data_IF_319938187000
#
_entry.id   IF_319938187000
#
_cell.length_a   1.000
_cell.length_b   1.000
_cell.length_c   1.000
_cell.angle_alpha   90.00
_cell.angle_beta   90.00
_cell.angle_gamma   90.00
#
_symmetry.space_group_name_H-M   'P 1'
#
loop_
_entity.id
_entity.type
_entity.pdbx_description
1 polymer ?
#
# COMPACT_ATOMS: atom_id res chain seq x y z
N UNK A 1 -9.65 -9.73 -1.40
CA UNK A 1 -8.31 -10.81 -1.32
C UNK A 1 -8.01 -11.64 -1.81
N UNK A 2 -9.24 -12.58 -2.85
CA UNK A 2 -8.85 -13.33 -3.73
C UNK A 2 -8.56 -12.70 -5.22
N UNK A 3 -9.00 -11.62 -5.33
CA UNK A 3 -9.05 -10.96 -6.61
C UNK A 3 -7.27 -10.22 -7.01
N UNK A 4 -7.14 -9.43 -5.59
CA UNK A 4 -6.42 -8.63 -5.66
C UNK A 4 -4.59 -10.10 -5.65
N UNK A 5 -5.06 -11.20 -4.93
CA UNK A 5 -3.73 -12.49 -4.85
C UNK A 5 -3.80 -12.84 -6.16
N UNK A 6 -5.12 -13.04 -6.73
CA UNK A 6 -4.60 -13.60 -8.58
C UNK A 6 -3.96 -13.05 -9.79
N UNK A 7 -4.20 -11.65 -9.17
CA UNK A 7 -3.50 -10.47 -10.24
C UNK A 7 -2.08 -10.82 -10.03
N UNK A 8 -1.40 -10.53 -8.64
CA UNK A 8 -0.21 -10.62 -7.68
C UNK A 8 0.29 -11.79 -8.78
N UNK A 9 -0.15 -12.90 -8.53
CA UNK A 9 0.07 -14.19 -8.66
C UNK A 9 0.32 -14.09 -10.73
N UNK A 10 -1.14 -13.93 -11.63
CA UNK A 10 -0.70 -13.68 -12.63
C UNK A 10 0.69 -12.93 -13.57
N UNK A 11 0.91 -11.93 -12.75
CA UNK A 11 1.89 -10.66 -12.63
C UNK A 11 3.49 -10.98 -12.90
N UNK A 12 3.48 -11.88 -11.30
CA UNK A 12 4.68 -12.67 -10.80
C UNK A 12 4.64 -13.76 -12.14
N UNK A 13 3.82 -14.53 -12.23
CA UNK A 13 4.02 -15.46 -13.75
C UNK A 13 4.44 -15.33 -14.86
N UNK A 14 3.53 -13.99 -15.40
CA UNK A 14 4.52 -13.16 -16.53
C UNK A 14 5.72 -13.23 -16.46
N UNK A 15 6.14 -12.26 -15.22
CA UNK A 15 7.93 -11.71 -15.38
C UNK A 15 8.74 -12.91 -15.49
N UNK A 16 8.08 -13.75 -14.15
CA UNK A 16 9.11 -15.14 -14.62
C UNK A 16 9.56 -15.55 -15.94
N UNK A 17 8.16 -15.78 -16.90
CA UNK A 17 8.67 -16.41 -17.85
C UNK A 17 8.82 -14.88 -19.32
N UNK A 18 8.49 -14.04 -18.67
CA UNK A 18 9.33 -12.63 -19.66
C UNK A 18 10.92 -12.47 -19.69
N UNK A 19 11.50 -13.44 -18.24
CA UNK A 19 12.73 -13.37 -17.73
C UNK A 19 12.74 -11.96 -17.31
N UNK A 20 12.17 -11.52 -16.65
CA UNK A 20 11.94 -9.87 -15.87
C UNK A 20 12.16 -10.42 -14.69
N UNK A 21 13.40 -10.84 -13.81
CA UNK A 21 13.66 -11.34 -13.03
C UNK A 21 14.51 -10.11 -11.90
N UNK A 22 13.98 -9.34 -11.56
CA UNK A 22 13.98 -8.70 -9.97
C UNK A 22 13.12 -8.10 -9.00
N UNK A 23 14.09 -7.80 -8.03
CA UNK A 23 13.16 -7.82 -6.46
C UNK A 23 11.92 -6.45 -6.42
N UNK A 24 11.64 -6.02 -7.72
CA UNK A 24 10.12 -5.17 -7.72
C UNK A 24 9.08 -5.61 -8.55
N UNK A 25 9.48 -7.18 -9.64
CA UNK A 25 9.01 -7.82 -10.29
C UNK A 25 8.42 -8.92 -9.97
N UNK A 26 9.21 -10.10 -8.84
CA UNK A 26 9.20 -11.04 -7.99
C UNK A 26 8.79 -10.88 -6.43
N UNK A 27 7.81 -10.92 -6.47
CA UNK A 27 7.22 -10.67 -4.92
C UNK A 27 7.26 -11.60 -3.89
N UNK A 28 7.49 -11.13 -3.03
CA UNK A 28 7.66 -11.91 -1.48
C UNK A 28 6.27 -11.96 -0.64
N UNK A 29 5.26 -12.70 -0.81
CA UNK A 29 4.37 -13.08 -0.50
C UNK A 29 3.97 -12.81 1.83
N UNK A 30 3.61 -12.27 2.24
CA UNK A 30 3.52 -12.20 3.49
C UNK A 30 2.39 -11.79 4.46
N UNK A 31 2.35 -12.39 5.29
CA UNK A 31 1.10 -12.25 5.96
C UNK A 31 1.89 -11.82 7.32
N UNK A 32 1.66 -10.66 7.81
CA UNK A 32 1.82 -9.88 8.85
C UNK A 32 0.55 -9.20 9.73
N UNK A 33 0.09 -9.67 11.06
CA UNK A 33 -0.66 -9.49 12.10
C UNK A 33 -0.43 -10.08 13.46
N UNK A 34 -1.33 -9.49 13.93
CA UNK A 34 -1.07 -9.81 15.60
C UNK A 34 -1.35 -11.28 15.90
N UNK A 35 -1.03 -11.47 17.36
CA UNK A 35 -1.29 -13.03 17.99
C UNK A 35 -3.04 -13.29 17.59
N UNK A 36 -2.79 -14.78 17.08
CA UNK A 36 -4.55 -15.20 17.06
C UNK A 36 -5.14 -14.92 15.88
N UNK A 37 -4.71 -14.26 15.25
CA UNK A 37 -5.39 -13.91 13.46
C UNK A 37 -5.64 -14.23 12.50
N UNK A 38 -4.70 -15.66 12.99
CA UNK A 38 -5.18 -17.33 11.67
C UNK A 38 -3.77 -16.72 10.53
N UNK A 39 -2.57 -15.97 10.71
CA UNK A 39 -1.49 -16.30 9.71
C UNK A 39 -1.06 -17.34 9.20
N UNK A 40 -0.39 -18.64 9.81
CA UNK A 40 0.15 -19.46 10.17
C UNK A 40 -0.72 -20.43 9.56
N UNK A 41 -2.02 -20.52 10.18
CA UNK A 41 -3.46 -21.02 9.05
C UNK A 41 -3.80 -20.55 7.71
N UNK A 42 -3.64 -19.12 7.13
CA UNK A 42 -3.77 -18.75 6.22
C UNK A 42 -2.51 -18.95 5.57
N UNK A 43 -0.90 -18.96 5.77
CA UNK A 43 -0.05 -19.54 4.58
C UNK A 43 0.34 -21.08 4.61
N UNK A 44 0.15 -21.75 5.71
CA UNK A 44 -0.42 -23.37 4.98
C UNK A 44 -0.93 -24.12 4.07
N UNK A 45 -2.62 -23.20 4.32
CA UNK A 45 -3.59 -22.81 3.35
C UNK A 45 -3.66 -21.83 1.84
N UNK A 46 -2.29 -21.66 1.71
CA UNK A 46 -1.62 -20.61 0.60
C UNK A 46 -1.94 -21.01 -0.86
N UNK A 47 -1.40 -22.46 -0.95
CA UNK A 47 -1.67 -23.02 -2.21
C UNK A 47 -2.78 -22.92 -3.02
N UNK A 48 -3.73 -23.48 -1.99
CA UNK A 48 -5.22 -23.53 -1.88
C UNK A 48 -5.87 -22.14 -2.23
N UNK A 49 -5.75 -21.05 -1.29
CA UNK A 49 -6.19 -19.92 -1.41
C UNK A 49 -5.70 -19.34 -2.84
N UNK A 50 -4.43 -19.76 -3.39
CA UNK A 50 -3.85 -19.14 -4.47
C UNK A 50 -4.52 -19.68 -5.82
N UNK A 51 -4.88 -21.28 -5.92
CA UNK A 51 -5.47 -22.18 -7.18
C UNK A 51 -6.55 -21.42 -6.73
N UNK A 52 -7.62 -20.96 -5.66
CA UNK A 52 -8.95 -20.58 -5.53
C UNK A 52 -9.24 -19.11 -5.48
N UNK A 53 -7.89 -17.92 -5.85
CA UNK A 53 -7.67 -17.06 -6.27
C UNK A 53 -7.83 -16.60 -8.15
N UNK A 54 -7.75 -17.94 -8.91
CA UNK A 54 -7.75 -17.45 -10.26
C UNK A 54 -9.09 -18.57 -10.20
N UNK A 55 -9.77 -19.18 -9.73
CA UNK A 55 -11.09 -19.81 -10.00
C UNK A 55 -11.77 -19.37 -11.09
N UNK A 56 -12.10 -18.07 -10.91
CA UNK A 56 -13.36 -17.16 -11.81
C UNK A 56 -12.42 -16.26 -12.90
N UNK A 57 -11.48 -16.63 -13.34
CA UNK A 57 -10.82 -16.41 -14.32
C UNK A 57 -10.78 -17.26 -15.68
N UNK A 58 -11.40 -17.63 -16.82
CA UNK A 58 -11.28 -18.59 -17.23
C UNK A 58 -9.81 -17.97 -18.70
N UNK A 59 -9.21 -17.32 -18.64
CA UNK A 59 -8.07 -16.93 -19.24
C UNK A 59 -7.05 -18.58 -19.58
N UNK A 60 -6.52 -18.65 -20.76
CA UNK A 60 -5.25 -19.42 -20.72
C UNK A 60 -4.31 -19.40 -19.87
N UNK A 61 -3.98 -18.08 -19.38
CA UNK A 61 -2.96 -17.87 -18.58
C UNK A 61 -3.28 -18.47 -17.01
N UNK A 62 -4.28 -17.97 -16.67
CA UNK A 62 -5.04 -18.29 -15.28
C UNK A 62 -4.47 -20.08 -15.25
N UNK A 63 -5.55 -20.67 -16.22
CA UNK A 63 -5.81 -22.46 -16.21
C UNK A 63 -4.18 -22.64 -16.28
N UNK A 64 -3.57 -22.12 -16.94
CA UNK A 64 -1.84 -23.01 -16.67
C UNK A 64 -1.41 -22.50 -15.62
N UNK A 65 -2.04 -21.46 -15.08
CA UNK A 65 -1.24 -21.11 -13.71
C UNK A 65 -1.53 -22.23 -12.59
N UNK A 66 -3.67 -22.51 -12.67
CA UNK A 66 -4.05 -23.29 -11.77
C UNK A 66 -3.50 -24.90 -11.70
N UNK A 67 -2.95 -24.82 -13.03
CA UNK A 67 -2.38 -26.42 -13.07
C UNK A 67 -0.89 -26.14 -12.41
N UNK A 68 -0.36 -25.28 -12.60
CA UNK A 68 1.17 -25.33 -11.97
C UNK A 68 1.36 -25.09 -10.66
N UNK A 69 0.26 -24.25 -9.83
CA UNK A 69 0.08 -24.31 -8.05
C UNK A 69 -0.43 -25.50 -7.71
N UNK A 70 -1.39 -26.10 -8.40
CA UNK A 70 -1.99 -27.74 -7.95
C UNK A 70 -1.21 -28.82 -7.94
N UNK A 71 0.21 -28.30 -8.59
CA UNK A 71 1.47 -29.45 -8.91
C UNK A 71 2.12 -29.14 -8.14
N UNK A 72 2.48 -28.26 -7.26
CA UNK A 72 3.54 -27.13 -7.11
C UNK A 72 4.33 -28.44 -5.39
N UNK A 73 5.37 -27.88 -5.04
CA UNK A 73 6.05 -28.71 -4.30
C UNK A 73 5.95 -27.94 -3.32
N UNK A 74 5.22 -28.04 -2.02
CA UNK A 74 5.59 -27.05 -0.95
C UNK A 74 6.10 -27.59 0.20
N UNK A 75 6.88 -26.79 0.62
CA UNK A 75 7.53 -26.47 2.04
C UNK A 75 7.15 -25.60 2.92
N UNK A 76 6.85 -26.24 4.11
CA UNK A 76 6.38 -25.39 5.18
C UNK A 76 6.98 -25.68 6.30
N UNK A 77 7.97 -24.38 6.38
CA UNK A 77 9.43 -24.64 7.59
C UNK A 77 8.62 -23.51 8.49
N UNK A 78 8.26 -24.02 9.79
CA UNK A 78 7.57 -23.22 11.05
C UNK A 78 8.90 -23.07 11.57
N UNK A 79 9.23 -21.59 12.66
CA UNK A 79 10.01 -21.46 13.75
C UNK A 79 9.00 -21.27 15.22
N UNK A 80 7.43 -21.64 14.57
CA UNK A 80 7.25 -21.67 16.51
C UNK A 80 7.34 -22.83 16.83
N UNK A 81 7.04 -22.91 18.29
CA UNK A 81 7.31 -23.67 19.47
C UNK A 81 7.30 -25.13 18.96
N UNK A 82 8.74 -25.68 19.38
CA UNK A 82 9.46 -26.86 19.28
C UNK A 82 10.17 -27.01 18.06
N UNK A 83 10.45 -25.78 17.58
CA UNK A 83 11.27 -25.54 15.86
C UNK A 83 11.55 -24.41 15.68
N UNK A 84 11.78 -23.31 16.96
CA UNK A 84 12.71 -22.48 17.01
C UNK A 84 14.37 -22.52 16.56
N UNK A 85 14.89 -21.27 16.44
CA UNK A 85 15.87 -21.54 16.13
C UNK A 85 17.05 -21.68 17.03
N UNK A 86 17.78 -22.96 16.74
CA UNK A 86 18.71 -23.63 17.82
C UNK A 86 19.78 -22.70 17.94
N UNK A 87 20.68 -22.53 19.27
CA UNK A 87 21.61 -22.22 19.67
C UNK A 87 22.75 -22.29 18.47
N UNK A 88 23.14 -23.39 18.04
CA UNK A 88 24.00 -23.81 17.22
C UNK A 88 23.66 -23.25 15.67
N UNK A 89 22.44 -22.70 15.20
CA UNK A 89 21.92 -22.25 14.07
C UNK A 89 22.00 -20.92 13.54
N UNK A 90 23.80 -20.50 13.51
CA UNK A 90 24.07 -19.03 13.71
C UNK A 90 23.17 -18.37 12.35
N UNK A 91 22.81 -18.79 11.22
CA UNK A 91 22.43 -17.99 10.25
C UNK A 91 20.95 -19.01 10.10
N UNK A 92 19.96 -18.28 10.29
CA UNK A 92 18.43 -18.57 10.49
C UNK A 92 17.76 -18.76 8.68
N UNK A 93 18.80 -18.67 7.36
CA UNK A 93 18.46 -18.78 6.04
C UNK A 93 18.82 -20.10 6.04
N UNK A 94 19.69 -20.62 6.63
CA UNK A 94 20.55 -22.44 6.21
C UNK A 94 19.68 -22.85 7.08
N UNK A 95 18.81 -22.35 8.40
CA UNK A 95 18.19 -23.30 9.35
C UNK A 95 16.88 -23.77 8.84
N UNK A 96 16.26 -22.63 7.44
CA UNK A 96 15.29 -22.87 6.38
C UNK A 96 15.23 -24.23 5.86
N UNK A 97 16.55 -24.32 4.70
CA UNK A 97 16.94 -25.36 4.33
C UNK A 97 16.99 -26.43 5.24
N UNK A 98 17.54 -26.65 6.66
CA UNK A 98 17.51 -27.86 7.49
C UNK A 98 15.98 -28.07 7.62
N UNK A 99 15.38 -27.23 7.68
CA UNK A 99 13.49 -27.70 8.21
C UNK A 99 12.86 -28.17 6.78
N UNK A 100 13.72 -27.70 5.75
CA UNK A 100 13.35 -28.27 4.23
C UNK A 100 13.82 -29.80 4.43
N UNK A 101 15.02 -30.22 4.47
CA UNK A 101 15.40 -31.25 4.15
C UNK A 101 14.47 -32.26 5.55
N UNK A 102 14.03 -32.36 6.90
CA UNK A 102 13.34 -32.92 7.77
C UNK A 102 12.15 -33.17 7.07
N UNK A 103 11.14 -32.35 6.39
CA UNK A 103 9.95 -32.54 5.41
C UNK A 103 10.54 -33.75 4.45
N UNK A 104 11.77 -33.80 3.90
CA UNK A 104 11.70 -35.01 3.31
C UNK A 104 12.17 -36.29 3.93
N UNK A 105 12.63 -36.18 5.43
CA UNK A 105 12.74 -37.09 5.87
C UNK A 105 12.15 -37.68 6.73
N UNK A 106 11.06 -37.69 6.97
CA UNK A 106 9.86 -37.78 7.72
C UNK A 106 10.14 -38.81 9.25
N UNK A 107 11.03 -39.65 8.79
CA UNK A 107 11.57 -40.53 10.39
C UNK A 107 12.72 -40.13 10.86
N UNK A 108 13.56 -39.25 10.54
CA UNK A 108 14.62 -38.70 11.41
C UNK A 108 14.27 -37.32 11.91
N UNK A 109 14.95 -36.67 12.66
CA UNK A 109 15.44 -35.95 13.82
C UNK A 109 16.01 -34.56 13.41
N UNK A 110 15.65 -33.14 14.14
CA UNK A 110 16.74 -32.16 13.59
C UNK A 110 18.13 -32.30 13.98
N UNK A 111 18.20 -33.30 14.84
CA UNK A 111 19.41 -34.01 15.28
C UNK A 111 20.35 -34.53 14.20
N UNK A 112 19.80 -35.92 13.23
CA UNK A 112 19.85 -35.64 12.60
C UNK A 112 20.70 -35.35 11.43
N UNK A 113 19.84 -34.31 10.83
CA UNK A 113 20.11 -33.08 10.46
C UNK A 113 21.37 -32.78 10.70
N UNK A 114 21.41 -32.21 11.65
CA UNK A 114 22.76 -31.41 11.96
C UNK A 114 23.69 -32.53 11.85
N UNK A 115 23.63 -33.67 11.79
CA UNK A 115 25.07 -34.47 11.88
C UNK A 115 25.46 -35.12 10.92
N UNK A 116 24.28 -35.22 9.87
CA UNK A 116 24.83 -36.21 8.66
C UNK A 116 24.61 -35.18 7.37
N UNK A 117 24.28 -33.86 7.50
CA UNK A 117 24.13 -33.02 6.15
C UNK A 117 25.47 -31.52 7.27
N UNK A 118 26.30 -30.95 5.81
CA UNK A 118 26.60 -29.60 6.10
C UNK A 118 25.09 -29.14 6.20
N UNK A 119 24.84 -28.22 6.60
CA UNK A 119 23.86 -26.85 6.66
C UNK A 119 23.73 -26.39 4.93
N UNK A 120 22.78 -27.05 4.14
CA UNK A 120 22.67 -26.80 2.66
C UNK A 120 21.93 -25.05 2.57
N UNK A 121 22.62 -24.19 1.53
CA UNK A 121 21.12 -23.46 1.32
C UNK A 121 19.90 -23.90 0.89
N UNK A 122 18.60 -23.62 0.62
CA UNK A 122 17.52 -23.68 0.14
C UNK A 122 17.25 -24.02 -1.13
N UNK A 123 18.24 -23.62 -2.00
CA UNK A 123 18.66 -23.95 -3.57
C UNK A 123 19.64 -24.87 -3.76
N UNK A 124 20.17 -25.46 -2.38
CA UNK A 124 20.49 -27.13 -2.65
C UNK A 124 19.63 -28.34 -2.28
N UNK A 125 19.00 -27.80 -1.53
CA UNK A 125 17.86 -28.93 -1.41
C UNK A 125 16.83 -28.98 -2.84
N UNK A 126 16.25 -27.92 -2.93
CA UNK A 126 15.42 -27.61 -4.22
C UNK A 126 16.04 -28.46 -5.48
N UNK A 127 17.57 -28.66 -5.64
CA UNK A 127 18.55 -29.04 -6.31
C UNK A 127 18.25 -30.65 -6.33
N UNK A 128 18.75 -30.87 -4.68
CA UNK A 128 18.54 -32.56 -4.54
C UNK A 128 17.12 -33.07 -4.92
N UNK A 129 16.24 -32.79 -4.54
CA UNK A 129 14.74 -32.83 -4.98
C UNK A 129 14.31 -33.45 -6.80
N UNK A 130 14.84 -31.88 -6.99
CA UNK A 130 14.95 -31.85 -8.86
C UNK A 130 16.00 -33.41 -9.23
N UNK A 131 16.48 -33.67 -8.87
CA UNK A 131 17.55 -34.92 -9.33
C UNK A 131 16.73 -35.88 -9.05
N UNK A 132 16.42 -36.18 -8.01
CA UNK A 132 15.48 -37.20 -7.39
C UNK A 132 14.48 -37.47 -8.26
N UNK A 133 13.33 -36.66 -8.18
CA UNK A 133 12.44 -36.52 -9.12
C UNK A 133 12.50 -36.51 -10.85
N UNK A 134 13.99 -36.51 -11.40
CA UNK A 134 14.13 -36.30 -12.69
C UNK A 134 13.66 -35.00 -13.36
N UNK A 135 13.14 -33.90 -12.77
CA UNK A 135 12.56 -32.92 -13.26
C UNK A 135 13.70 -31.34 -13.21
N UNK A 136 13.46 -31.04 -14.08
CA UNK A 136 14.25 -29.53 -14.76
C UNK A 136 13.23 -28.69 -13.79
N UNK A 137 14.13 -27.84 -13.08
CA UNK A 137 13.77 -26.87 -11.99
C UNK A 137 13.28 -25.59 -12.48
N UNK A 138 12.97 -25.38 -13.59
CA UNK A 138 13.05 -24.38 -14.34
C UNK A 138 11.31 -24.75 -15.05
N UNK A 139 11.06 -25.61 -14.71
CA UNK A 139 9.61 -26.70 -14.96
C UNK A 139 8.61 -26.78 -13.64
N UNK A 140 9.13 -26.55 -12.79
CA UNK A 140 8.74 -27.55 -10.94
C UNK A 140 8.42 -25.63 -10.84
N UNK A 141 7.10 -25.85 -9.86
CA UNK A 141 6.69 -24.74 -9.10
C UNK A 141 6.88 -24.96 -7.63
N UNK A 142 7.18 -23.82 -7.12
CA UNK A 142 7.59 -24.30 -5.35
C UNK A 142 7.31 -23.10 -4.50
N UNK A 143 6.43 -23.48 -3.65
CA UNK A 143 5.70 -22.94 -2.36
C UNK A 143 6.77 -22.87 -1.67
N UNK A 144 7.31 -21.85 -0.73
CA UNK A 144 8.28 -22.06 -0.06
C UNK A 144 7.32 -21.30 1.38
N UNK A 145 6.85 -21.95 2.40
CA UNK A 145 6.50 -20.77 3.42
C UNK A 145 7.61 -21.06 4.84
N UNK A 146 7.15 -20.05 5.10
CA UNK A 146 8.37 -19.39 6.32
C UNK A 146 7.92 -18.74 7.27
N UNK A 147 7.15 -20.23 8.48
CA UNK A 147 5.96 -19.63 9.37
C UNK A 147 7.09 -19.00 10.59
N UNK A 148 6.78 -18.13 11.45
CA UNK A 148 6.95 -17.64 12.56
C UNK A 148 8.65 -16.37 12.56
N UNK A 149 8.37 -15.89 10.91
CA UNK A 149 9.98 -14.79 11.01
C UNK A 149 9.97 -14.42 12.27
N UNK A 150 8.85 -13.90 13.45
CA UNK A 150 8.91 -12.46 14.50
C UNK A 150 9.72 -13.14 15.75
N UNK A 151 10.14 -14.94 15.54
CA UNK A 151 11.32 -15.63 16.24
C UNK A 151 13.07 -14.64 16.15
N UNK A 152 13.18 -14.23 14.87
CA UNK A 152 14.37 -13.17 14.30
C UNK A 152 14.74 -12.12 14.57
N UNK A 153 13.29 -11.48 14.98
CA UNK A 153 13.32 -10.25 15.91
C UNK A 153 13.81 -10.21 17.30
N UNK A 154 15.05 -9.19 17.51
CA UNK A 154 15.78 -8.75 18.51
C UNK A 154 15.47 -7.73 18.62
N UNK A 155 15.07 -6.62 17.65
CA UNK A 155 14.86 -5.36 17.75
C UNK A 155 13.53 -4.57 17.24
N UNK A 156 12.94 -3.73 17.04
CA UNK A 156 12.13 -3.02 16.23
C UNK A 156 12.78 -2.79 15.07
N UNK A 157 14.03 -2.20 14.88
CA UNK A 157 15.08 -2.04 13.90
C UNK A 157 14.96 -3.11 12.75
N UNK A 158 15.06 -4.13 13.05
CA UNK A 158 15.61 -5.55 12.73
C UNK A 158 15.43 -5.78 10.94
N UNK A 159 13.86 -5.33 10.71
CA UNK A 159 13.56 -4.90 9.57
C UNK A 159 14.23 -4.08 8.52
N UNK A 160 14.81 -3.34 9.05
CA UNK A 160 15.69 -2.15 8.43
C UNK A 160 17.32 -2.26 8.80
N UNK A 161 17.85 -3.25 9.39
CA UNK A 161 19.28 -3.21 9.88
C UNK A 161 19.72 -4.82 8.71
N UNK A 162 20.53 -4.38 7.48
CA UNK A 162 20.74 -5.18 7.03
C UNK A 162 21.50 -6.38 7.41
N UNK A 163 22.59 -6.29 8.95
CA UNK A 163 22.84 -7.43 9.45
C UNK A 163 21.94 -7.94 10.39
N UNK A 164 20.58 -7.71 10.40
CA UNK A 164 19.46 -8.64 11.30
C UNK A 164 19.38 -9.80 10.80
N UNK A 165 19.40 -10.47 12.01
CA UNK A 165 19.20 -11.93 11.46
C UNK A 165 17.27 -11.63 10.34
N UNK A 166 16.88 -11.26 10.95
CA UNK A 166 15.04 -10.76 10.00
C UNK A 166 15.51 -10.54 8.76
N UNK A 167 16.22 -9.13 8.32
CA UNK A 167 15.98 -8.98 7.38
C UNK A 167 17.39 -9.36 6.33
N UNK A 168 18.33 -10.01 6.87
CA UNK A 168 19.46 -10.86 6.09
C UNK A 168 18.11 -11.98 5.32
N UNK A 169 17.64 -12.65 6.56
CA UNK A 169 16.56 -14.00 5.99
C UNK A 169 16.08 -13.86 5.17
N UNK A 170 14.92 -12.43 5.36
CA UNK A 170 14.12 -12.22 4.46
C UNK A 170 14.46 -11.62 2.88
N UNK A 171 15.77 -10.94 2.85
CA UNK A 171 15.76 -10.63 1.71
C UNK A 171 16.66 -11.94 0.86
N UNK A 172 17.28 -12.84 1.71
CA UNK A 172 17.82 -13.89 1.12
C UNK A 172 16.66 -15.20 0.40
N UNK A 173 15.56 -15.29 1.37
CA UNK A 173 14.06 -15.92 0.56
C UNK A 173 13.64 -15.01 -0.64
N UNK A 174 13.83 -13.62 -0.80
CA UNK A 174 13.95 -13.33 -2.14
C UNK A 174 14.56 -13.14 -2.98
N UNK A 175 15.63 -13.10 -3.17
CA UNK A 175 16.74 -13.30 -3.83
C UNK A 175 16.72 -15.00 -4.04
N UNK A 176 16.22 -15.53 -3.32
CA UNK A 176 15.93 -17.16 -3.30
C UNK A 176 14.81 -17.45 -4.75
N UNK A 177 14.03 -16.33 -4.80
CA UNK A 177 13.29 -16.22 -5.72
C UNK A 177 13.34 -15.53 -7.04
N UNK A 178 14.32 -15.22 -6.97
CA UNK A 178 15.26 -14.15 -8.15
C UNK A 178 15.71 -15.36 -9.08
N UNK A 179 15.90 -16.63 -8.79
CA UNK A 179 16.44 -17.60 -9.67
C UNK A 179 15.63 -18.21 -10.79
N UNK A 180 16.65 -18.85 -11.78
CA UNK A 180 15.90 -19.30 -12.75
C UNK A 180 14.66 -20.60 -12.54
N UNK A 181 14.07 -20.04 -11.48
CA UNK A 181 13.09 -20.93 -10.69
C UNK A 181 11.46 -20.11 -10.75
N UNK A 182 10.92 -20.86 -10.45
CA UNK A 182 9.53 -20.54 -10.34
C UNK A 182 9.03 -20.37 -9.01
N UNK A 183 9.03 -20.22 -8.08
CA UNK A 183 9.60 -19.59 -6.97
C UNK A 183 8.54 -18.71 -5.94
N UNK A 184 7.36 -19.27 -5.24
CA UNK A 184 6.92 -18.14 -4.71
C UNK A 184 7.00 -18.44 -2.91
N UNK A 185 7.51 -16.83 -2.39
CA UNK A 185 7.65 -17.19 -1.19
C UNK A 185 7.03 -16.52 -0.01
N UNK A 186 6.24 -17.58 0.73
CA UNK A 186 5.29 -16.93 1.45
C UNK A 186 5.65 -16.55 2.91
N UNK A 187 5.91 -15.35 3.51
CA UNK A 187 6.44 -15.52 5.11
C UNK A 187 5.48 -14.74 5.94
N UNK A 188 5.27 -15.28 7.26
CA UNK A 188 4.34 -15.01 8.34
C UNK A 188 5.88 -14.45 9.44
N UNK A 189 4.91 -13.24 9.83
CA UNK A 189 5.33 -12.81 11.35
C UNK A 189 4.30 -12.37 12.37
N UNK A 190 4.71 -12.21 13.52
CA UNK A 190 3.71 -11.77 14.36
C UNK A 190 4.19 -10.09 14.47
N UNK A 191 3.17 -9.32 14.20
CA UNK A 191 3.50 -7.89 14.31
C UNK A 191 2.75 -6.81 15.38
N UNK A 192 3.61 -5.95 15.92
CA UNK A 192 2.72 -5.13 16.80
C UNK A 192 2.33 -3.61 16.72
N UNK A 193 2.98 -3.74 15.33
CA UNK A 193 3.22 -1.78 15.13
C UNK A 193 2.73 -1.89 13.02
N UNK A 194 2.54 -0.93 12.75
CA UNK A 194 2.22 -0.93 11.38
C UNK A 194 3.44 -1.82 10.72
N UNK A 195 3.14 -1.88 9.19
CA UNK A 195 3.76 -2.78 8.64
C UNK A 195 5.21 -1.91 7.41
N UNK A 196 5.45 -0.40 8.12
CA UNK A 196 6.03 -0.07 7.25
C UNK A 196 7.47 0.31 7.95
N UNK A 197 6.81 -0.01 9.44
CA UNK A 197 8.02 -0.35 10.73
C UNK A 197 8.95 -1.46 10.16
N UNK A 198 8.02 -2.31 10.18
CA UNK A 198 9.30 -4.25 10.16
C UNK A 198 9.52 -4.20 8.58
N UNK A 199 10.00 -3.45 8.28
CA UNK A 199 10.24 -4.06 6.46
C UNK A 199 11.35 -2.76 5.98
N UNK A 200 12.43 -2.79 5.05
CA UNK A 200 13.09 -1.58 4.92
C UNK A 200 12.55 -1.46 3.32
N UNK A 201 11.82 0.06 3.76
CA UNK A 201 11.11 0.48 2.23
C UNK A 201 12.33 1.12 1.56
N UNK A 202 12.42 0.82 0.60
CA UNK A 202 13.30 1.02 -0.22
C UNK A 202 13.25 0.96 -2.17
N UNK A 203 11.61 0.73 -2.85
CA UNK A 203 11.27 1.02 -3.82
C UNK A 203 9.77 1.70 -3.51
N UNK A 204 9.18 1.06 -2.40
CA UNK A 204 7.60 2.00 -2.12
C UNK A 204 7.89 3.55 -1.28
N UNK A 205 8.61 4.07 -0.81
CA UNK A 205 8.89 4.74 -1.01
C UNK A 205 9.13 6.25 -2.25
N UNK A 206 9.84 5.68 -3.02
CA UNK A 206 9.88 6.45 -4.38
C UNK A 206 8.63 6.08 -5.19
N UNK A 207 7.75 4.70 -5.01
CA UNK A 207 6.34 4.74 -5.37
C UNK A 207 5.19 5.50 -5.00
N UNK A 208 5.28 5.70 -3.68
CA UNK A 208 4.09 6.81 -3.26
C UNK A 208 4.75 8.26 -3.50
N UNK A 209 5.75 8.72 -3.62
CA UNK A 209 6.25 9.64 -4.40
C UNK A 209 5.70 9.98 -5.46
N UNK A 210 5.95 8.98 -6.09
CA UNK A 210 5.55 9.24 -7.57
C UNK A 210 4.02 9.23 -7.98
N UNK A 211 3.42 8.48 -6.63
CA UNK A 211 1.96 8.78 -6.83
C UNK A 211 1.08 9.53 -6.55
N UNK A 212 2.42 10.30 -5.23
CA UNK A 212 1.54 11.85 -5.13
C UNK A 212 2.14 12.89 -5.62
N UNK A 213 2.51 12.88 -6.90
CA UNK A 213 2.98 13.80 -7.97
C UNK A 213 2.23 13.16 -9.83
N UNK A 214 1.47 12.23 -9.25
CA UNK A 214 0.36 11.57 -10.06
C UNK A 214 0.54 11.54 -11.65
N UNK A 215 1.47 11.53 -11.76
CA UNK A 215 1.76 11.20 -13.29
C UNK A 215 2.05 12.36 -14.17
N UNK A 216 2.39 13.80 -13.08
CA UNK A 216 2.58 14.75 -13.79
C UNK A 216 3.73 15.59 -14.29
N UNK A 217 4.44 15.54 -14.87
CA UNK A 217 5.82 15.69 -15.82
C UNK A 217 6.54 16.88 -14.92
N UNK A 218 5.80 17.90 -14.68
CA UNK A 218 6.00 19.19 -13.60
C UNK A 218 6.36 19.04 -12.07
N UNK A 219 5.72 17.68 -11.62
CA UNK A 219 5.45 17.59 -10.45
C UNK A 219 6.86 16.10 -10.13
N UNK A 220 6.96 15.81 -11.17
CA UNK A 220 7.95 14.58 -11.23
C UNK A 220 9.12 15.10 -11.75
N UNK A 221 9.51 16.25 -12.38
CA UNK A 221 11.13 17.43 -12.53
C UNK A 221 11.04 17.51 -11.03
N UNK A 222 9.61 18.24 -10.62
CA UNK A 222 10.45 18.50 -9.01
C UNK A 222 10.86 17.42 -7.73
N UNK A 223 10.28 16.24 -8.17
CA UNK A 223 10.95 15.59 -7.71
C UNK A 223 12.14 14.58 -7.53
N UNK A 224 12.82 14.90 -9.11
CA UNK A 224 14.14 14.44 -9.74
C UNK A 224 14.85 15.25 -8.81
N UNK A 225 14.28 17.12 -9.39
CA UNK A 225 15.46 18.02 -8.58
C UNK A 225 15.83 17.60 -7.26
N UNK A 226 14.48 17.48 -6.21
CA UNK A 226 14.77 17.20 -4.87
C UNK A 226 15.27 16.32 -4.53
N UNK A 227 15.51 15.01 -5.27
CA UNK A 227 16.32 14.02 -5.31
C UNK A 227 17.64 13.93 -5.59
N UNK A 228 18.18 14.42 -6.35
CA UNK A 228 19.16 15.34 -6.38
C UNK A 228 20.20 14.34 -6.80
N UNK A 229 21.60 14.06 -6.15
CA UNK A 229 22.62 12.84 -5.86
C UNK A 229 22.06 11.88 -4.18
N UNK A 230 21.00 11.99 -3.96
CA UNK A 230 20.71 11.54 -2.30
C UNK A 230 20.50 9.52 -2.61
N UNK A 231 20.89 9.19 -1.44
CA UNK A 231 20.54 7.74 -1.38
C UNK A 231 19.34 8.08 -1.05
N UNK A 232 18.64 7.06 -1.76
CA UNK A 232 16.77 7.14 -1.45
C UNK A 232 16.77 6.09 -0.20
N UNK A 233 17.56 5.31 -0.13
CA UNK A 233 17.81 4.18 0.73
C UNK A 233 17.88 4.98 2.32
N UNK A 234 18.60 6.23 2.49
CA UNK A 234 18.55 6.99 3.30
C UNK A 234 18.20 8.31 3.57
N UNK A 235 17.11 8.61 2.54
CA UNK A 235 16.26 9.93 2.37
C UNK A 235 15.52 9.59 3.34
N UNK A 236 15.23 10.62 4.48
CA UNK A 236 14.15 11.13 4.86
C UNK A 236 12.53 11.60 4.27
N UNK A 237 11.70 11.08 4.51
CA UNK A 237 10.79 11.02 3.44
C UNK A 237 9.91 12.35 3.60
N UNK A 238 9.31 13.02 5.14
CA UNK A 238 9.31 14.50 5.25
C UNK A 238 10.79 15.06 4.69
N UNK A 239 11.54 15.29 5.22
CA UNK A 239 12.25 16.23 4.58
C UNK A 239 12.40 16.36 2.77
N UNK A 240 12.30 15.14 2.41
CA UNK A 240 11.91 15.00 0.99
C UNK A 240 10.78 15.42 0.16
N UNK A 241 9.82 15.77 0.67
CA UNK A 241 8.86 16.26 0.31
C UNK A 241 8.33 17.43 0.83
N UNK A 242 8.82 18.25 1.74
CA UNK A 242 8.92 19.38 1.94
C UNK A 242 9.67 19.93 0.84
N UNK A 243 11.07 19.74 0.80
CA UNK A 243 12.18 19.70 0.19
C UNK A 243 11.67 20.10 -1.41
N UNK A 244 10.53 18.97 -2.12
CA UNK A 244 9.86 18.99 -2.84
C UNK A 244 8.74 20.06 -3.46
N UNK A 245 7.66 20.13 -1.93
CA UNK A 245 7.17 21.16 -1.75
C UNK A 245 7.61 22.74 -2.19
N UNK A 246 8.76 22.84 -1.45
CA UNK A 246 9.72 24.39 -1.87
C UNK A 246 10.13 24.80 -3.21
N UNK A 247 10.27 23.60 -4.26
CA UNK A 247 10.88 23.82 -5.07
C UNK A 247 10.12 23.85 -6.19
N UNK A 248 8.83 22.82 -6.02
CA UNK A 248 7.65 23.17 -7.07
C UNK A 248 7.12 24.94 -6.50
N UNK A 249 6.58 25.21 -5.42
CA UNK A 249 6.23 26.53 -5.16
C UNK A 249 7.00 27.79 -5.56
N UNK A 250 8.54 27.83 -5.22
CA UNK A 250 9.52 28.26 -5.73
C UNK A 250 9.16 28.92 -7.70
N UNK A 251 9.14 27.58 -8.11
CA UNK A 251 9.22 27.37 -9.65
C UNK A 251 7.25 27.57 -10.13
N UNK A 252 6.53 27.50 -9.14
CA UNK A 252 5.69 27.35 -10.29
C UNK A 252 4.33 28.21 -9.58
N UNK A 253 4.75 29.31 -8.66
CA UNK A 253 4.21 30.12 -7.74
C UNK A 253 3.11 31.29 -8.54
N UNK A 254 3.83 31.79 -9.83
CA UNK A 254 3.22 32.30 -10.48
C UNK A 254 2.53 32.06 -11.61
N UNK A 255 2.31 30.79 -12.00
CA UNK A 255 2.11 29.88 -13.42
C UNK A 255 0.60 29.73 -13.41
N UNK A 256 0.15 29.48 -11.80
CA UNK A 256 -1.53 29.49 -11.81
C UNK A 256 -1.87 31.29 -11.83
N UNK A 257 -1.45 32.15 -11.92
CA UNK A 257 -2.63 33.47 -12.39
C UNK A 257 -4.11 33.15 -11.49
N UNK A 258 -4.19 32.86 -10.54
CA UNK A 258 -5.32 32.28 -9.95
C UNK A 258 -5.62 33.52 -8.47
N UNK A 259 -6.65 33.58 -7.99
CA UNK A 259 -6.72 34.58 -6.71
C UNK A 259 -6.87 33.64 -5.72
N UNK A 260 -7.05 34.18 -5.27
CA UNK A 260 -7.09 33.55 -3.24
C UNK A 260 -8.12 32.68 -3.06
N UNK A 261 -9.60 33.25 -3.80
CA UNK A 261 -10.50 32.55 -3.51
C UNK A 261 -10.57 31.49 -4.46
N UNK A 262 -10.99 31.61 -5.84
CA UNK A 262 -10.15 30.68 -6.69
C UNK A 262 -9.43 29.32 -6.50
N UNK A 263 -8.60 29.76 -6.11
CA UNK A 263 -7.49 28.88 -5.51
C UNK A 263 -7.99 27.31 -4.61
N UNK A 264 -8.84 28.18 -3.32
CA UNK A 264 -9.82 27.09 -2.80
C UNK A 264 -11.04 26.42 -3.33
N UNK A 265 -11.72 27.52 -4.04
CA UNK A 265 -12.79 26.65 -5.04
C UNK A 265 -12.15 25.57 -5.98
N UNK A 266 -10.62 25.69 -5.89
CA UNK A 266 -10.13 24.75 -7.33
C UNK A 266 -9.57 23.78 -6.30
N UNK A 267 -9.56 23.57 -5.13
CA UNK A 267 -9.14 22.57 -4.44
C UNK A 267 -10.25 21.64 -3.54
N UNK A 268 -11.47 22.61 -3.50
CA UNK A 268 -12.82 22.00 -3.13
C UNK A 268 -13.34 21.51 -4.36
N UNK A 269 -13.41 21.72 -5.18
CA UNK A 269 -13.83 21.15 -6.30
C UNK A 269 -13.09 19.69 -6.98
N UNK A 270 -11.25 19.68 -6.79
CA UNK A 270 -10.91 18.78 -6.99
C UNK A 270 -11.21 17.81 -5.70
N UNK A 271 -10.42 17.71 -4.63
CA UNK A 271 -10.98 16.94 -3.43
C UNK A 271 -12.50 16.61 -3.49
N UNK A 272 -13.52 17.18 -3.74
CA UNK A 272 -15.09 16.93 -3.87
C UNK A 272 -15.16 15.84 -4.60
N UNK A 273 -14.50 15.75 -5.75
CA UNK A 273 -14.61 16.01 -7.31
C UNK A 273 -16.16 16.03 -8.13
N UNK A 274 -16.18 17.06 -7.80
CA UNK A 274 -17.30 17.92 -8.12
C UNK A 274 -17.51 17.79 -9.78
N UNK A 275 -18.24 17.69 -10.21
CA UNK A 275 -19.04 17.50 -11.52
C UNK A 275 -19.06 19.41 -12.32
N UNK A 276 -18.07 19.77 -13.29
CA UNK A 276 -18.01 20.77 -13.88
C UNK A 276 -19.23 20.99 -15.11
N UNK A 277 -19.40 21.99 -15.70
CA UNK A 277 -20.09 22.41 -16.80
C UNK A 277 -19.12 23.21 -17.41
N UNK A 278 -18.22 22.58 -18.53
CA UNK A 278 -16.91 23.00 -19.43
C UNK A 278 -17.31 24.61 -19.87
N UNK A 279 -18.78 24.84 -20.46
CA UNK A 279 -19.41 26.09 -21.03
C UNK A 279 -19.48 27.29 -19.88
N UNK A 280 -19.75 26.53 -18.68
CA UNK A 280 -19.76 27.59 -17.25
C UNK A 280 -18.62 27.66 -16.60
N UNK A 281 -18.63 28.96 -16.29
CA UNK A 281 -17.78 29.42 -15.23
C UNK A 281 -18.19 28.56 -13.69
N UNK A 282 -16.92 28.26 -12.91
CA UNK A 282 -17.12 27.32 -12.03
C UNK A 282 -17.72 27.87 -10.67
N UNK A 283 -18.89 27.69 -9.77
CA UNK A 283 -19.16 28.38 -8.98
C UNK A 283 -18.17 29.16 -7.90
N UNK A 284 -18.37 30.86 -8.13
CA UNK A 284 -17.21 31.17 -6.90
C UNK A 284 -15.99 31.32 -7.20
N UNK A 285 -16.05 31.20 -8.66
CA UNK A 285 -14.56 31.38 -9.72
C UNK A 285 -14.81 32.60 -11.04
N UNK A 286 -13.84 32.84 -11.89
CA UNK A 286 -14.26 34.09 -12.87
C UNK A 286 -13.82 33.20 -13.69
N UNK A 287 -13.52 31.77 -13.99
CA UNK A 287 -12.95 31.31 -15.25
C UNK A 287 -13.35 29.52 -15.53
N UNK A 288 -13.00 29.69 -16.80
CA UNK A 288 -13.94 28.42 -17.10
C UNK A 288 -12.93 27.01 -16.64
N UNK A 289 -13.38 26.00 -16.39
CA UNK A 289 -12.43 24.94 -16.16
C UNK A 289 -11.23 24.56 -16.98
N UNK A 290 -11.42 24.42 -17.93
CA UNK A 290 -10.02 24.77 -18.90
C UNK A 290 -8.82 25.53 -18.96
N UNK A 291 -8.91 26.72 -18.61
CA UNK A 291 -8.09 27.95 -18.06
C UNK A 291 -7.72 27.46 -16.61
N UNK A 292 -7.98 27.10 -16.11
CA UNK A 292 -7.41 26.34 -14.88
C UNK A 292 -5.87 25.12 -15.01
N UNK A 293 -6.51 24.29 -16.44
CA UNK A 293 -5.90 22.96 -16.52
C UNK A 293 -4.61 23.70 -17.69
N UNK A 294 -4.65 24.78 -18.55
CA UNK A 294 -3.51 25.93 -18.96
C UNK A 294 -2.59 25.37 -19.12
N UNK A 295 -2.11 25.63 -17.21
CA UNK A 295 -0.57 26.05 -17.13
C UNK A 295 0.17 24.48 -16.83
N UNK A 296 -0.55 22.98 -16.93
CA UNK A 296 -0.49 21.93 -17.02
C UNK A 296 0.04 21.47 -15.50
N UNK A 297 -0.64 22.63 -14.65
CA UNK A 297 -0.30 21.71 -12.69
C UNK A 297 -2.11 21.19 -12.44
N UNK A 298 -2.79 21.27 -12.84
CA UNK A 298 -4.54 20.84 -12.95
C UNK A 298 -4.86 19.70 -14.45
N UNK A 299 -5.59 18.80 -14.56
CA UNK A 299 -6.11 18.06 -15.68
C UNK A 299 -7.73 18.35 -15.41
N UNK A 300 -7.40 18.29 -16.27
CA UNK A 300 -9.31 18.38 -16.71
C UNK A 300 -9.84 17.22 -17.89
N UNK A 301 -10.13 16.66 -16.88
CA UNK A 301 -11.23 14.89 -17.09
C UNK A 301 -12.69 14.88 -17.60
N UNK A 302 -12.68 14.72 -18.73
CA UNK A 302 -13.93 14.62 -19.47
C UNK A 302 -14.56 13.07 -19.50
N UNK A 303 -15.80 13.10 -18.99
CA UNK A 303 -16.49 11.92 -18.59
C UNK A 303 -17.03 11.77 -20.48
N UNK A 304 -16.90 10.52 -20.76
CA UNK A 304 -16.92 9.93 -22.13
C UNK A 304 -18.71 10.57 -22.29
N UNK A 305 -18.98 11.28 -23.52
CA UNK A 305 -20.25 11.37 -24.23
C UNK A 305 -21.20 12.51 -23.45
N UNK A 306 -20.55 13.29 -22.33
CA UNK A 306 -21.40 14.18 -21.45
C UNK A 306 -20.56 15.68 -21.66
N UNK A 307 -20.90 16.85 -21.64
CA UNK A 307 -20.15 18.18 -21.24
C UNK A 307 -20.27 18.56 -19.81
N UNK A 308 -19.96 17.12 -19.29
CA UNK A 308 -20.07 17.41 -17.81
C UNK A 308 -18.41 16.97 -17.20
N UNK A 309 -17.74 17.29 -16.40
CA UNK A 309 -16.15 16.97 -16.38
C UNK A 309 -15.51 17.13 -15.19
N UNK A 310 -14.40 17.00 -14.70
CA UNK A 310 -13.72 16.95 -13.65
C UNK A 310 -12.39 17.93 -13.47
N UNK A 311 -12.11 18.28 -12.48
CA UNK A 311 -10.81 18.58 -12.35
C UNK A 311 -9.94 18.20 -11.45
N UNK A 312 -8.77 17.43 -11.79
CA UNK A 312 -8.07 16.42 -10.85
C UNK A 312 -6.42 17.27 -10.89
N UNK A 313 -5.79 17.22 -9.65
CA UNK A 313 -4.17 17.14 -9.30
C UNK A 313 -3.47 16.39 -8.41
N UNK A 314 -2.24 16.12 -8.71
CA UNK A 314 -1.92 15.49 -7.99
C UNK A 314 -1.76 15.73 -6.54
N UNK A 315 -1.79 14.92 -5.75
CA UNK A 315 -1.73 15.53 -4.22
C UNK A 315 -0.78 16.27 -4.00
N UNK A 316 0.25 16.44 -3.90
CA UNK A 316 1.24 17.49 -3.74
C UNK A 316 0.94 19.13 -4.36
N UNK A 317 0.02 18.97 -5.96
CA UNK A 317 -0.98 20.49 -5.96
C UNK A 317 -1.74 20.42 -4.82
N UNK A 318 -2.43 19.75 -4.57
CA UNK A 318 -3.78 20.10 -3.64
C UNK A 318 -2.87 20.06 -2.19
N UNK A 319 -1.93 19.69 -1.93
CA UNK A 319 -1.03 20.51 -0.76
C UNK A 319 -0.93 21.70 -0.70
N UNK A 320 -0.32 22.24 -1.80
CA UNK A 320 -0.02 23.20 -1.76
C UNK A 320 -1.09 24.61 -2.19
N UNK A 321 -2.30 24.21 -2.87
CA UNK A 321 -3.77 24.61 -2.93
C UNK A 321 -4.34 25.53 -1.60
N UNK A 322 -3.69 24.11 -0.39
CA UNK A 322 -4.59 24.59 0.84
C UNK A 322 -3.66 25.39 1.59
N UNK A 323 -2.29 25.25 1.94
CA UNK A 323 -1.27 25.46 2.38
C UNK A 323 -0.81 26.83 2.03
N UNK A 324 -0.33 26.71 0.94
CA UNK A 324 1.01 27.46 0.74
C UNK A 324 0.40 28.65 -0.37
N UNK A 325 -0.27 28.61 -1.12
CA UNK A 325 -0.70 29.24 -2.30
C UNK A 325 -2.42 30.33 -1.01
N UNK A 326 -2.68 29.64 0.12
CA UNK A 326 -3.51 30.46 0.83
C UNK A 326 -3.09 31.28 1.93
N UNK A 327 -3.63 32.97 1.75
CA UNK A 327 -3.11 33.11 3.31
C UNK A 327 -4.39 33.41 4.03
N UNK A 328 -5.49 33.05 3.89
CA UNK A 328 -6.11 32.70 5.07
C UNK A 328 -6.23 31.08 4.59
N UNK A 329 -5.86 29.93 5.46
CA UNK A 329 -6.69 28.32 5.28
C UNK A 329 -7.92 28.60 5.26
N UNK A 330 -9.14 27.87 4.87
CA UNK A 330 -10.39 27.34 4.75
C UNK A 330 -10.31 26.89 6.50
N UNK A 331 -10.97 27.42 7.50
CA UNK A 331 -11.15 26.63 8.78
C UNK A 331 -10.93 25.11 9.19
N UNK A 332 -11.90 24.50 8.03
CA UNK A 332 -11.91 23.20 7.73
C UNK A 332 -10.80 22.51 7.27
N UNK A 333 -10.17 22.94 6.29
CA UNK A 333 -9.11 22.50 5.67
C UNK A 333 -7.59 22.91 6.25
N UNK A 334 -7.53 24.42 7.41
CA UNK A 334 -6.48 24.03 7.94
C UNK A 334 -5.49 23.27 8.59
N UNK A 335 -6.78 22.03 9.48
CA UNK A 335 -6.63 21.04 10.41
C UNK A 335 -6.45 19.93 9.62
N UNK A 336 -6.69 20.22 8.58
CA UNK A 336 -6.34 18.42 7.85
C UNK A 336 -4.16 18.27 7.75
N UNK A 337 -4.29 17.16 7.79
CA UNK A 337 -2.77 17.06 8.15
C UNK A 337 -2.20 16.39 6.01
N UNK A 338 -2.37 17.73 5.66
CA UNK A 338 -1.16 17.24 4.54
C UNK A 338 0.06 16.62 3.90
N UNK A 339 0.69 16.49 4.81
CA UNK A 339 2.18 15.92 5.12
C UNK A 339 1.90 15.28 6.80
N UNK A 340 1.51 14.36 6.71
CA UNK A 340 1.62 13.68 7.58
C UNK A 340 2.53 12.08 8.12
N UNK A 341 3.82 12.41 6.78
CA UNK A 341 4.87 11.57 7.29
C UNK A 341 5.74 11.60 8.69
N UNK A 342 5.23 12.52 9.08
CA UNK A 342 5.94 13.25 10.50
C UNK A 342 4.57 12.86 11.48
N UNK A 343 3.96 12.28 11.62
CA UNK A 343 2.94 11.80 12.83
C UNK A 343 3.29 10.26 12.85
N UNK A 344 4.24 9.65 11.53
CA UNK A 344 5.49 8.40 11.98
C UNK A 344 6.61 8.96 13.64
N UNK A 345 6.65 10.48 13.26
CA UNK A 345 7.25 11.03 14.38
C UNK A 345 7.03 11.64 15.78
N UNK A 346 5.85 11.58 15.74
CA UNK A 346 4.77 11.79 17.10
C UNK A 346 5.58 10.41 18.57
N UNK A 347 6.05 9.14 17.47
CA UNK A 347 6.61 8.29 18.47
C UNK A 347 8.10 8.34 18.30
N UNK A 348 8.30 9.46 18.30
CA UNK A 348 10.03 9.59 19.08
C UNK A 348 9.68 10.97 19.87
N UNK A 349 8.81 10.92 21.03
CA UNK A 349 8.60 11.78 21.96
C UNK A 349 7.32 11.12 22.46
N UNK A 350 7.97 10.21 23.55
CA UNK A 350 7.13 9.33 24.93
C UNK A 350 6.49 9.96 25.80
N UNK A 351 6.44 11.79 25.71
CA UNK A 351 5.86 12.49 26.46
C UNK A 351 4.28 12.71 25.75
N UNK A 352 3.97 12.65 24.53
CA UNK A 352 2.17 12.32 24.03
C UNK A 352 2.00 11.17 23.73
N UNK A 353 0.72 11.06 24.43
CA UNK A 353 -0.13 9.50 24.43
C UNK A 353 -0.49 8.96 22.71
N UNK A 354 0.05 7.55 22.73
CA UNK A 354 -0.80 7.05 21.22
C UNK A 354 -1.93 6.64 21.49
N UNK A 355 -2.44 7.11 20.16
CA UNK A 355 -3.30 6.32 19.65
C UNK A 355 -4.99 6.69 20.11
N UNK A 356 -5.31 7.76 20.68
CA UNK A 356 -6.13 8.35 21.08
C UNK A 356 -6.68 9.27 19.56
N UNK A 357 -5.55 9.85 18.94
CA UNK A 357 -5.06 10.53 17.77
C UNK A 357 -5.68 10.23 16.73
N UNK A 358 -5.91 9.07 16.37
CA UNK A 358 -6.30 8.33 14.91
C UNK A 358 -7.38 8.25 14.30
N UNK A 359 -8.53 7.52 15.29
CA UNK A 359 -10.11 7.65 14.86
C UNK A 359 -10.58 9.08 15.07
N UNK A 360 -10.51 9.43 16.37
CA UNK A 360 -10.87 11.29 15.95
C UNK A 360 -10.42 12.01 14.89
N UNK A 361 -8.91 12.25 14.74
CA UNK A 361 -8.48 13.09 13.17
C UNK A 361 -9.59 11.83 12.27
N UNK A 362 -9.57 10.66 11.90
CA UNK A 362 -10.36 10.78 11.17
C UNK A 362 -11.90 10.37 10.90
N UNK A 363 -12.30 10.77 12.47
CA UNK A 363 -13.74 11.30 12.59
C UNK A 363 -13.83 12.62 11.82
N UNK A 364 -12.87 13.07 12.40
CA UNK A 364 -13.01 14.94 12.28
C UNK A 364 -12.67 14.77 10.53
N UNK A 365 -11.93 14.72 9.97
CA UNK A 365 -11.71 13.85 8.51
C UNK A 365 -12.99 14.10 7.76
N UNK A 366 -13.53 12.50 8.04
CA UNK A 366 -15.01 12.74 7.47
C UNK A 366 -15.77 12.75 7.66
N UNK A 367 -15.98 13.48 8.81
CA UNK A 367 -17.00 14.76 9.21
C UNK A 367 -16.85 16.23 8.42
N UNK A 368 -15.58 16.77 8.46
CA UNK A 368 -15.09 17.79 7.63
C UNK A 368 -14.55 17.90 6.38
N UNK A 369 -14.73 16.87 5.61
CA UNK A 369 -15.46 16.22 4.19
C UNK A 369 -16.49 16.37 3.70
N UNK A 370 -17.32 15.92 4.28
CA UNK A 370 -18.98 15.98 4.75
C UNK A 370 -19.50 17.60 4.46
N UNK A 371 -18.86 18.18 6.01
CA UNK A 371 -18.53 20.04 5.35
C UNK A 371 -18.40 20.47 4.27
N UNK A 372 -16.97 20.13 3.50
CA UNK A 372 -16.79 20.33 2.63
C UNK A 372 -18.07 20.33 1.20
N UNK A 373 -18.42 19.03 1.45
CA UNK A 373 -19.07 18.55 0.04
C UNK A 373 -20.19 19.45 0.08
N UNK A 374 -20.80 19.44 1.71
CA UNK A 374 -22.33 20.63 2.13
C UNK A 374 -22.16 21.74 0.98
N UNK A 375 -20.77 22.57 0.87
CA UNK A 375 -20.98 23.72 0.97
C UNK A 375 -20.28 24.29 -1.02
N UNK A 376 -20.57 22.97 -1.75
CA UNK A 376 -20.28 22.62 -2.80
C UNK A 376 -22.03 22.93 -3.52
N UNK A 377 -22.44 23.37 -2.95
CA UNK A 377 -24.07 23.43 -3.80
C UNK A 377 -24.21 24.27 -2.21
N UNK A 378 -26.22 24.85 -3.07
CA UNK A 378 -26.58 26.41 -1.93
C UNK A 378 -27.25 25.59 -1.22
N UNK A 379 -27.67 25.98 0.06
CA UNK A 379 -28.79 26.12 0.71
C UNK A 379 -30.39 25.39 0.27
N UNK A 380 -30.64 24.48 0.32
CA UNK A 380 -32.25 23.98 -0.02
C UNK A 380 -31.83 23.79 -1.93
N UNK A 381 -30.55 23.35 -1.94
CA UNK A 381 -30.46 22.98 -3.81
C UNK A 381 -30.88 21.54 -3.72
N UNK A 382 -31.63 21.36 -4.71
CA UNK A 382 -31.64 19.69 -4.89
C UNK A 382 -30.82 19.06 -5.63
N UNK A 383 -30.20 18.03 -4.93
CA UNK A 383 -28.80 17.65 -5.49
C UNK A 383 -29.17 15.86 -4.89
N UNK A 384 -28.51 15.09 -5.96
CA UNK A 384 -28.91 14.09 -6.21
C UNK A 384 -27.35 13.17 -4.83
N UNK A 385 -27.75 12.05 -4.39
CA UNK A 385 -26.98 11.10 -4.00
C UNK A 385 -25.62 10.78 -4.81
N UNK A 386 -25.80 10.75 -5.97
CA UNK A 386 -24.50 10.18 -6.90
C UNK A 386 -23.85 11.25 -7.18
N UNK A 387 -24.22 12.89 -6.64
CA UNK A 387 -23.55 14.20 -7.21
C UNK A 387 -22.44 14.07 -5.83
N UNK A 388 -22.95 14.06 -4.78
CA UNK A 388 -22.25 14.32 -3.72
C UNK A 388 -21.25 12.53 -3.22
N UNK A 389 -21.81 11.81 -3.69
CA UNK A 389 -20.66 10.37 -3.71
C UNK A 389 -20.23 10.26 -4.89
N UNK A 390 -19.57 11.20 -5.71
CA UNK A 390 -19.34 10.87 -7.32
C UNK A 390 -18.14 9.52 -6.78
N UNK A 391 -18.49 8.39 -8.12
CA UNK A 391 -17.67 7.33 -7.82
C UNK A 391 -17.58 6.31 -6.87
N UNK A 392 -18.72 6.42 -6.17
CA UNK A 392 -19.24 5.53 -4.88
C UNK A 392 -20.03 4.14 -5.72
N UNK A 393 -20.23 3.21 -5.51
CA UNK A 393 -21.27 2.16 -5.74
C UNK A 393 -22.40 2.48 -4.98
N UNK A 394 -23.38 3.14 -5.35
CA UNK A 394 -24.94 3.22 -4.84
C UNK A 394 -25.43 2.25 -5.46
N UNK A 395 -26.80 1.78 -4.50
CA UNK A 395 -27.64 0.92 -4.91
C UNK A 395 -29.13 2.50 -4.90
N UNK A 396 -28.97 2.94 -6.26
CA UNK A 396 -30.30 3.95 -6.87
C UNK A 396 -29.89 5.11 -6.56
N UNK A 397 -30.38 6.44 -7.15
CA UNK A 397 -29.79 7.86 -7.21
C UNK A 397 -31.39 8.65 -6.69
N UNK A 398 -31.18 9.01 -5.82
CA UNK A 398 -32.59 9.45 -4.94
C UNK A 398 -32.18 11.06 -5.05
N UNK A 399 -32.92 12.05 -4.69
CA UNK A 399 -32.38 13.72 -4.37
C UNK A 399 -33.44 14.38 -3.04
N UNK A 400 -32.21 14.99 -2.64
CA UNK A 400 -32.91 15.27 -1.27
C UNK A 400 -32.46 16.95 -1.40
N UNK A 401 -32.57 17.61 -0.49
CA UNK A 401 -32.33 19.38 -0.50
C UNK A 401 -31.04 19.34 0.67
N UNK A 402 -30.13 19.78 0.06
CA UNK A 402 -28.71 20.30 -0.18
C UNK A 402 -29.00 20.81 1.41
N UNK A 403 -28.18 20.92 2.86
CA UNK A 403 -27.88 21.50 3.82
C UNK A 403 -26.35 22.42 4.31
N UNK A 404 -26.20 23.39 3.95
CA UNK A 404 -24.56 23.63 4.80
C UNK A 404 -24.81 23.32 5.85
N UNK A 405 -23.51 22.06 6.01
CA UNK A 405 -22.89 21.22 7.07
C UNK A 405 -21.57 22.46 8.23
N UNK A 406 -22.54 22.30 9.42
CA UNK A 406 -21.15 23.42 10.22
C UNK A 406 -20.71 21.71 11.36
N UNK A 407 -19.64 21.98 11.35
CA UNK A 407 -18.82 20.77 12.62
C UNK A 407 -18.81 21.55 13.86
N UNK A 408 -19.47 20.43 14.67
CA UNK A 408 -19.39 20.62 16.50
C UNK A 408 -18.50 19.29 16.84
N UNK A 409 -18.56 19.75 18.09
CA UNK A 409 -18.09 18.16 18.78
C UNK A 409 -19.31 17.34 19.42
N UNK A 410 -19.44 16.51 19.40
CA UNK A 410 -21.02 15.46 20.01
C UNK A 410 -20.65 15.79 21.61
N UNK A 411 -21.32 16.36 22.20
CA UNK A 411 -21.91 16.63 23.42
C UNK A 411 -22.74 15.50 24.59
N UNK A 412 -22.78 15.04 23.45
CA UNK A 412 -23.41 12.88 24.14
C UNK A 412 -23.25 12.44 23.11
N UNK A 413 -23.10 11.10 23.94
CA UNK A 413 -22.87 9.68 23.07
C UNK A 413 -24.34 8.62 23.21
N UNK A 414 -25.09 8.79 22.22
CA UNK A 414 -26.03 7.68 21.99
C UNK A 414 -25.34 6.01 21.61
N UNK A 415 -26.06 5.53 22.02
CA UNK A 415 -25.75 3.89 22.16
C UNK A 415 -26.04 3.61 20.54
N UNK A 416 -25.33 2.97 19.73
CA UNK A 416 -25.04 2.71 18.13
C UNK A 416 -25.72 1.38 18.04
N UNK A 417 -26.23 0.22 19.04
CA UNK A 417 -27.05 -1.23 18.67
C UNK A 417 -27.89 -0.52 18.45
N UNK A 418 -28.10 -1.32 17.63
CA UNK A 418 -29.31 -1.20 16.27
C UNK A 418 -30.67 -1.97 16.95
N UNK A 419 -30.00 -3.11 18.28
CA UNK A 419 -31.08 -3.64 18.82
C UNK A 419 -32.04 -2.92 20.29
N UNK A 420 -31.59 -1.32 20.06
CA UNK A 420 -32.14 -0.50 21.14
C UNK A 420 -33.43 0.43 20.22
N UNK A 421 -33.18 0.49 19.14
CA UNK A 421 -34.69 1.02 18.74
C UNK A 421 -35.29 0.62 17.90
N UNK A 422 -36.56 0.73 18.89
CA UNK A 422 -37.75 0.13 18.46
C UNK A 422 -38.68 1.32 18.59
N UNK A 423 -38.83 2.03 17.64
CA UNK A 423 -40.00 2.95 17.50
C UNK A 423 -40.78 2.90 16.03
#
# INVERSE_FOLDING_TARGET
MHEILGKALKEHYINFNDSHIDKSTILTYLFLSGAGTGKSRNANEFRKTAVESLSSDDSELASTLRTRLSGAWVFNVSFETGNSIRHDESNPYLAIANRMLLQLLPNEDMGYIARNFIPPEPLDVLKIVAKHEKQDLGEITIILVVDGLQDMLKSRLDGRTETSPFYYTLSSIGDLALGKIFLIPCCTATITGPVEEFLKLTHRKLSVLVDDCGGHGRALEGLEEALGKRDIAMVDIDTLIKDLRGKLLDKYCKALNITRTEILSVAQAILTQQLLDGDKVIPGMTKLPEQFAQPGLIRYERKDGVNTEYLTAPYIWVWMFVHDFGKAVDPVLKNWRFCDYAEHVSEIDSSLAPGALFWQHFEYFVASFRVLKSRMYEEGEPVKISQVHAGARLQGDFEFENHQLEMHLASHQEDTKSASHVG
#
